data_IF_111571655983
#
_entry.id   IF_111571655983
#
_cell.length_a   1.000
_cell.length_b   1.000
_cell.length_c   1.000
_cell.angle_alpha   90.00
_cell.angle_beta   90.00
_cell.angle_gamma   90.00
#
_symmetry.space_group_name_H-M   'P 1'
#
loop_
_entity.id
_entity.type
_entity.pdbx_description
1 polymer ?
#
# COMPACT_ATOMS: atom_id res chain seq x y z
N UNK A 1 10.54 51.58 -20.56
CA UNK A 1 10.10 51.56 -19.29
C UNK A 1 9.78 49.93 -19.46
N UNK A 2 10.44 49.25 -18.80
CA UNK A 2 10.74 47.43 -18.64
C UNK A 2 9.76 47.13 -17.96
N UNK A 3 9.10 46.27 -18.29
CA UNK A 3 7.76 45.78 -17.33
C UNK A 3 8.74 44.61 -17.02
N UNK A 4 9.11 44.15 -16.27
CA UNK A 4 9.69 43.08 -15.45
C UNK A 4 8.14 42.05 -15.18
N UNK A 5 8.47 40.85 -16.07
CA UNK A 5 7.23 39.89 -15.92
C UNK A 5 7.94 38.61 -14.48
N UNK A 6 7.32 39.29 -13.84
CA UNK A 6 7.37 38.43 -12.29
C UNK A 6 6.81 36.68 -13.10
N UNK A 7 7.86 36.42 -13.31
CA UNK A 7 7.51 34.93 -13.56
C UNK A 7 7.01 34.16 -12.26
N UNK A 8 6.00 33.80 -11.88
CA UNK A 8 5.29 32.86 -10.45
C UNK A 8 6.00 31.84 -11.24
N UNK A 9 6.78 31.54 -10.63
CA UNK A 9 7.51 29.75 -10.14
C UNK A 9 6.52 29.14 -9.47
N UNK A 10 5.63 28.17 -10.16
CA UNK A 10 4.60 27.00 -9.75
C UNK A 10 5.41 26.00 -9.13
N UNK A 11 5.63 26.03 -8.10
CA UNK A 11 6.74 24.91 -7.27
C UNK A 11 5.42 24.43 -7.72
N UNK A 12 5.26 23.12 -8.33
CA UNK A 12 4.56 21.48 -8.28
C UNK A 12 5.01 21.10 -6.78
N UNK A 13 4.82 20.90 -5.46
CA UNK A 13 5.17 20.14 -4.71
C UNK A 13 4.83 18.86 -5.03
N UNK A 14 5.63 17.65 -5.40
CA UNK A 14 4.82 16.56 -5.63
C UNK A 14 3.90 16.02 -4.42
N UNK A 15 2.67 16.09 -4.96
CA UNK A 15 1.91 15.38 -3.54
C UNK A 15 2.79 14.17 -3.07
N UNK A 16 3.18 15.28 -1.91
CA UNK A 16 3.75 13.81 -0.76
C UNK A 16 2.28 12.75 -0.09
N UNK A 17 2.55 11.43 -0.71
CA UNK A 17 1.73 10.70 -0.02
C UNK A 17 1.96 10.89 1.46
N UNK A 18 0.81 10.58 2.19
CA UNK A 18 0.30 11.65 3.74
C UNK A 18 1.40 11.02 4.46
N UNK A 19 1.80 12.37 5.39
CA UNK A 19 3.23 12.31 6.37
C UNK A 19 1.87 11.40 7.36
N UNK A 20 2.95 10.39 7.78
CA UNK A 20 2.35 9.17 9.15
C UNK A 20 1.29 8.49 8.20
N UNK A 21 1.03 8.17 6.85
CA UNK A 21 0.16 6.90 6.29
C UNK A 21 1.17 5.50 6.22
N UNK A 22 0.38 4.55 6.74
CA UNK A 22 1.00 3.55 5.87
C UNK A 22 1.50 3.23 4.55
N UNK A 23 2.77 2.98 4.52
CA UNK A 23 2.95 2.98 2.83
C UNK A 23 3.24 1.28 2.44
N UNK A 24 2.79 0.94 1.22
CA UNK A 24 3.39 -0.49 0.48
C UNK A 24 4.50 0.36 -0.06
N UNK A 25 5.74 -0.33 0.20
CA UNK A 25 6.90 -0.46 -0.59
C UNK A 25 7.40 -1.53 -1.66
N UNK A 26 6.48 -2.53 -1.62
CA UNK A 26 7.06 -3.98 -2.61
C UNK A 26 6.36 -4.77 -2.21
N UNK A 27 5.20 -5.39 -3.17
CA UNK A 27 4.66 -6.43 -3.07
C UNK A 27 4.46 -7.29 -4.53
N UNK A 28 4.49 -8.45 -4.18
CA UNK A 28 4.92 -9.50 -5.05
C UNK A 28 3.62 -10.88 -5.31
N UNK A 29 3.16 -11.42 -6.12
CA UNK A 29 1.91 -12.10 -5.87
C UNK A 29 2.89 -13.88 -6.52
N UNK A 30 2.67 -14.60 -6.00
CA UNK A 30 3.28 -15.97 -6.55
C UNK A 30 2.09 -16.57 -7.09
N UNK A 31 1.45 -17.16 -7.81
CA UNK A 31 -0.12 -17.98 -8.11
C UNK A 31 0.45 -19.09 -8.78
N UNK A 32 -0.61 -20.20 -8.07
CA UNK A 32 -1.21 -21.29 -8.98
C UNK A 32 -1.47 -21.34 -10.25
N UNK A 33 -2.07 -22.45 -10.60
CA UNK A 33 -2.56 -22.83 -11.44
C UNK A 33 -4.40 -22.42 -11.52
N UNK A 34 -4.54 -22.66 -10.18
CA UNK A 34 -5.78 -22.48 -10.16
C UNK A 34 -6.00 -20.79 -9.18
N UNK A 35 -5.63 -20.28 -9.70
CA UNK A 35 -5.55 -18.56 -9.48
C UNK A 35 -5.36 -18.50 -8.13
N UNK A 36 -5.05 -19.36 -7.34
CA UNK A 36 -4.93 -18.95 -5.53
C UNK A 36 -3.33 -18.52 -5.66
N UNK A 37 -3.07 -17.36 -4.71
CA UNK A 37 -2.47 -16.75 -4.56
C UNK A 37 -1.17 -15.93 -3.22
N UNK A 38 -0.42 -16.81 -3.29
CA UNK A 38 0.29 -15.65 -2.20
C UNK A 38 0.67 -14.67 -1.81
N UNK A 39 0.78 -13.65 -1.44
CA UNK A 39 0.88 -11.92 -1.64
C UNK A 39 2.12 -11.89 -0.46
N UNK A 40 3.68 -11.70 -0.90
CA UNK A 40 4.52 -10.80 0.01
C UNK A 40 4.65 -9.60 -0.29
N UNK A 41 4.35 -9.01 0.67
CA UNK A 41 4.03 -7.12 1.18
C UNK A 41 5.18 -6.59 1.51
N UNK A 42 5.63 -5.59 1.55
CA UNK A 42 6.55 -4.76 2.62
C UNK A 42 5.98 -3.48 2.42
N UNK A 43 5.86 -2.99 3.60
CA UNK A 43 4.83 -2.02 4.47
C UNK A 43 6.47 -1.06 5.16
N UNK A 44 6.17 0.24 4.90
CA UNK A 44 6.27 1.32 5.75
C UNK A 44 5.86 1.94 6.76
N UNK A 45 6.14 1.85 7.47
CA UNK A 45 5.20 3.20 8.70
C UNK A 45 5.80 3.81 9.59
N UNK A 46 6.07 5.02 10.35
CA UNK A 46 6.63 5.45 11.45
C UNK A 46 5.81 4.81 12.73
N UNK A 47 5.75 3.81 13.11
CA UNK A 47 4.86 3.31 14.21
C UNK A 47 5.69 3.74 15.38
N UNK A 48 4.26 3.46 16.26
CA UNK A 48 4.68 4.46 17.30
C UNK A 48 3.65 4.05 18.52
N UNK A 49 4.10 2.23 19.12
CA UNK A 49 3.26 1.93 19.65
C UNK A 49 1.42 1.59 19.19
N UNK A 50 0.53 1.11 20.27
CA UNK A 50 -0.15 0.93 19.96
C UNK A 50 -0.98 1.58 19.85
N UNK A 51 -1.11 2.99 19.60
CA UNK A 51 -2.08 4.09 19.75
C UNK A 51 -2.11 4.78 18.02
N UNK A 52 -0.78 4.34 17.43
CA UNK A 52 -0.38 4.36 15.99
C UNK A 52 0.65 4.02 15.35
N UNK A 53 0.01 2.52 14.67
CA UNK A 53 0.60 1.43 13.83
C UNK A 53 0.40 0.88 12.90
N UNK A 54 0.76 0.34 11.73
CA UNK A 54 0.23 -0.44 10.24
C UNK A 54 -0.29 -1.45 11.25
N UNK A 55 -1.65 -1.65 11.04
CA UNK A 55 -2.60 -2.93 11.41
C UNK A 55 -3.15 -3.77 10.37
N UNK A 56 -2.86 -3.58 9.24
CA UNK A 56 -3.35 -3.99 8.23
C UNK A 56 -2.73 -3.36 6.88
N UNK A 57 -2.94 -5.07 5.71
CA UNK A 57 -2.75 -4.19 4.70
C UNK A 57 -4.07 -5.14 3.60
N UNK A 58 -4.25 -5.03 2.43
CA UNK A 58 -5.17 -5.45 1.40
C UNK A 58 -5.13 -5.76 -0.13
N UNK A 59 -5.30 -6.84 -0.14
CA UNK A 59 -5.53 -6.90 -2.27
C UNK A 59 -6.66 -6.70 -2.67
N UNK A 60 -6.86 -5.96 -2.91
CA UNK A 60 -8.45 -5.49 -3.66
C UNK A 60 -7.95 -5.88 -5.50
N UNK A 61 -9.19 -6.17 -5.71
CA UNK A 61 -9.92 -5.96 -7.00
C UNK A 61 -9.56 -4.49 -8.01
N UNK A 62 -9.65 -4.24 -9.21
CA UNK A 62 -10.01 -2.77 -9.30
C UNK A 62 -11.27 -2.64 -9.10
N UNK A 63 -11.59 -3.15 -9.04
CA UNK A 63 -13.35 -2.32 -8.87
C UNK A 63 -13.86 -1.96 -6.91
N UNK A 64 -12.41 -2.37 -6.29
CA UNK A 64 -12.17 -2.21 -5.13
C UNK A 64 -12.46 -3.54 -4.05
N UNK A 65 -13.42 -4.47 -4.40
CA UNK A 65 -13.39 -5.66 -4.17
C UNK A 65 -12.43 -6.39 -3.16
N UNK A 66 -12.53 -6.09 -2.19
CA UNK A 66 -11.57 -6.81 -1.11
C UNK A 66 -11.35 -8.89 -1.30
N UNK A 67 -10.13 -9.21 -1.89
CA UNK A 67 -9.69 -10.30 -2.15
C UNK A 67 -9.30 -11.53 -1.32
N UNK A 68 -8.15 -10.25 -0.15
CA UNK A 68 -7.37 -10.80 0.87
C UNK A 68 -6.97 -9.91 1.66
N UNK A 69 -6.81 -10.06 3.22
CA UNK A 69 -6.58 -9.01 4.31
C UNK A 69 -5.71 -9.85 5.11
N UNK A 70 -5.07 -8.90 5.33
CA UNK A 70 -3.58 -9.83 6.64
C UNK A 70 -3.61 -8.82 7.63
N UNK A 71 -4.27 -8.90 8.78
CA UNK A 71 -3.87 -8.18 10.12
C UNK A 71 -2.68 -8.11 10.79
N UNK A 72 -2.47 -7.46 11.22
CA UNK A 72 -0.96 -7.48 11.51
C UNK A 72 -0.88 -7.11 12.78
N UNK A 73 -0.44 -8.05 13.99
CA UNK A 73 -0.85 -8.29 14.90
C UNK A 73 -0.47 -7.04 16.02
N UNK A 74 0.17 -6.37 16.00
CA UNK A 74 1.53 -6.07 16.85
C UNK A 74 2.58 -4.54 15.54
N UNK A 75 2.22 -3.70 16.45
CA UNK A 75 3.57 -1.87 16.07
C UNK A 75 4.65 -3.10 15.68
N UNK A 76 5.70 -2.56 14.81
CA UNK A 76 6.69 -2.53 14.42
C UNK A 76 7.83 -1.64 14.51
N UNK A 77 7.84 -1.19 15.89
CA UNK A 77 8.61 0.37 16.31
C UNK A 77 10.16 0.48 15.41
N UNK A 78 10.55 -1.43 15.65
CA UNK A 78 12.10 -1.88 15.87
C UNK A 78 12.23 -1.99 14.13
N UNK A 79 11.48 -2.51 13.46
CA UNK A 79 11.19 -3.16 12.46
C UNK A 79 11.16 -2.35 11.17
N UNK A 80 11.60 -1.72 10.43
CA UNK A 80 10.59 -0.51 9.38
C UNK A 80 12.30 -0.86 8.34
N UNK A 81 11.41 -0.78 6.86
CA UNK A 81 10.34 -1.67 6.59
C UNK A 81 10.07 -2.94 6.87
N UNK A 82 8.82 -3.17 7.14
CA UNK A 82 9.02 -4.90 7.10
C UNK A 82 8.02 -5.37 6.43
N UNK A 83 7.77 -6.73 5.96
CA UNK A 83 7.42 -7.96 5.20
C UNK A 83 7.00 -8.93 6.33
N UNK A 84 5.59 -9.04 5.36
CA UNK A 84 4.90 -10.12 5.38
C UNK A 84 3.70 -10.78 4.01
N UNK A 85 3.35 -11.85 4.59
CA UNK A 85 2.82 -13.03 4.01
C UNK A 85 1.68 -13.28 4.06
N UNK A 86 0.41 -13.26 2.81
CA UNK A 86 -0.52 -13.90 2.70
C UNK A 86 -0.62 -15.00 1.84
N UNK A 87 -1.23 -16.16 2.59
CA UNK A 87 -1.42 -17.17 1.24
C UNK A 87 -3.19 -17.41 1.17
N UNK A 88 -2.88 -18.35 0.02
CA UNK A 88 -4.78 -18.62 -0.23
C UNK A 88 -5.68 -17.54 -0.47
N UNK A 89 -5.33 -16.75 -1.43
CA UNK A 89 -5.87 -15.82 -2.16
C UNK A 89 -6.60 -15.84 -3.40
N UNK A 90 -7.54 -15.95 -3.47
CA UNK A 90 -8.31 -15.81 -4.44
C UNK A 90 -8.76 -15.23 -5.58
N UNK A 91 -7.46 -14.83 -6.95
CA UNK A 91 -8.05 -13.68 -7.76
C UNK A 91 -8.93 -14.32 -8.85
N UNK A 92 -9.87 -13.85 -9.05
CA UNK A 92 -10.82 -14.37 -10.07
C UNK A 92 -9.68 -14.47 -11.62
N UNK A 93 -10.38 -15.03 -12.17
CA UNK A 93 -10.15 -15.12 -14.03
C UNK A 93 -10.49 -13.79 -14.16
N UNK A 94 -9.53 -13.28 -15.19
CA UNK A 94 -9.96 -12.01 -16.21
C UNK A 94 -9.19 -10.55 -14.85
N UNK A 95 -8.91 -10.81 -14.10
CA UNK A 95 -7.95 -10.05 -13.29
C UNK A 95 -6.40 -10.27 -13.46
N UNK A 96 -5.78 -9.53 -13.95
CA UNK A 96 -4.15 -9.90 -14.38
C UNK A 96 -3.60 -8.86 -13.56
N UNK A 97 -4.33 -7.79 -12.97
CA UNK A 97 -3.66 -6.39 -12.13
C UNK A 97 -4.59 -6.49 -10.38
N UNK A 98 -4.00 -6.73 -9.60
CA UNK A 98 -4.89 -5.69 -8.53
C UNK A 98 -3.89 -4.70 -7.33
N UNK A 99 -4.85 -4.40 -6.56
CA UNK A 99 -4.30 -3.29 -5.62
C UNK A 99 -3.73 -3.61 -4.26
N UNK A 100 -2.99 -3.14 -4.38
CA UNK A 100 -2.25 -3.06 -2.79
C UNK A 100 -2.59 -1.89 -1.86
N UNK A 101 -3.16 -2.40 -0.56
CA UNK A 101 -2.94 -0.73 0.46
C UNK A 101 -3.04 -1.37 1.89
N UNK A 102 -1.88 -0.69 2.59
CA UNK A 102 -1.91 -1.00 3.55
C UNK A 102 -2.74 0.17 4.59
N UNK A 103 -3.24 -0.34 6.10
CA UNK A 103 -3.88 0.69 6.57
C UNK A 103 -2.86 1.15 7.96
N UNK A 104 -3.30 2.26 8.77
CA UNK A 104 -2.81 2.47 9.74
C UNK A 104 -4.14 2.82 10.90
N UNK A 105 -3.66 3.36 12.23
CA UNK A 105 -4.76 3.11 13.13
C UNK A 105 -5.12 4.86 13.39
N UNK A 106 -4.75 5.14 12.96
CA UNK A 106 -4.88 6.98 12.73
C UNK A 106 -5.34 7.61 11.63
N UNK A 107 -4.79 7.09 10.47
CA UNK A 107 -5.11 7.63 9.12
C UNK A 107 -5.78 7.15 7.81
N UNK A 108 -5.86 5.56 8.55
CA UNK A 108 -6.77 4.86 7.71
C UNK A 108 -5.95 4.19 6.34
N UNK A 109 -6.52 3.98 5.47
CA UNK A 109 -6.20 2.97 4.49
C UNK A 109 -4.89 4.07 3.62
N UNK A 110 -3.63 3.85 3.23
CA UNK A 110 -3.01 4.94 2.47
C UNK A 110 -3.16 4.67 1.22
N UNK A 111 -3.15 5.70 0.20
CA UNK A 111 -3.96 6.11 -0.70
C UNK A 111 -2.13 7.22 -1.44
N UNK A 112 -1.92 6.06 -2.97
CA UNK A 112 -2.59 5.21 -4.26
C UNK A 112 -2.17 3.62 -3.27
N UNK A 113 -2.69 2.72 -3.76
CA UNK A 113 -2.86 1.42 -3.74
C UNK A 113 -1.22 1.13 -4.62
N UNK A 114 -0.60 -0.06 -4.52
CA UNK A 114 0.27 -0.30 -5.46
C UNK A 114 -0.61 -1.84 -6.26
N UNK A 115 -0.25 -0.92 -7.70
CA UNK A 115 -0.36 -1.90 -8.59
C UNK A 115 0.36 -3.85 -8.55
N UNK A 116 -0.16 -4.40 -8.56
CA UNK A 116 0.75 -5.79 -8.50
C UNK A 116 0.01 -6.88 -9.50
N UNK A 117 1.07 -7.47 -10.59
CA UNK A 117 1.02 -8.16 -11.11
C UNK A 117 0.11 -9.74 -11.11
N UNK A 118 -0.70 -10.19 -11.17
CA UNK A 118 -1.33 -11.44 -10.71
C UNK A 118 -0.50 -12.68 -11.73
N UNK A 119 0.42 -13.02 -11.15
CA UNK A 119 1.01 -14.19 -12.58
C UNK A 119 1.16 -15.87 -11.09
#
# INVERSE_FOLDING_TARGET
MMRRALAALALCLPALAGAGEAQVRDAVAVCDAARVCRFTVTVRHADAGWAHYADAWEVRAPDGTVLGRRVLLHPHDDEQPFTRSLDGVRVPVGIDTVQVLAHDTRHGWGTPGVPVPVR
#
